data_IF_986610674336
#
_entry.id   IF_986610674336
#
_cell.length_a   1.000
_cell.length_b   1.000
_cell.length_c   1.000
_cell.angle_alpha   90.00
_cell.angle_beta   90.00
_cell.angle_gamma   90.00
#
_symmetry.space_group_name_H-M   'P 1'
#
loop_
_entity.id
_entity.type
_entity.pdbx_description
1 polymer ?
#
# COMPACT_ATOMS: atom_id res chain seq x y z
N UNK A 1 0.20 -21.98 8.97
CA UNK A 1 0.95 -21.23 7.67
C UNK A 1 0.88 -20.07 8.14
N UNK A 2 2.40 -19.72 8.70
CA UNK A 2 1.83 -18.19 9.53
C UNK A 2 3.08 -17.65 9.06
N UNK A 3 2.85 -17.07 7.68
CA UNK A 3 4.02 -16.26 7.20
C UNK A 3 4.11 -15.08 7.57
N UNK A 4 5.23 -15.25 7.95
CA UNK A 4 6.17 -14.16 9.23
C UNK A 4 6.41 -13.23 8.38
N UNK A 5 5.89 -12.83 7.17
CA UNK A 5 6.08 -11.54 6.54
C UNK A 5 5.78 -10.20 7.23
N UNK A 6 6.38 -9.28 7.73
CA UNK A 6 5.58 -8.42 8.08
C UNK A 6 5.50 -7.53 7.05
N UNK A 7 4.37 -7.33 6.29
CA UNK A 7 3.82 -6.26 5.59
C UNK A 7 3.50 -5.31 6.17
N UNK A 8 4.24 -4.08 5.48
CA UNK A 8 4.09 -2.87 5.97
C UNK A 8 2.66 -2.52 5.73
N UNK A 9 1.92 -1.84 5.88
CA UNK A 9 0.26 -0.93 5.40
C UNK A 9 0.60 0.25 5.61
N UNK A 10 0.50 0.69 4.52
CA UNK A 10 0.80 2.16 3.86
C UNK A 10 -0.45 3.10 3.60
N UNK A 11 -1.31 3.55 4.09
CA UNK A 11 -2.66 4.36 4.26
C UNK A 11 -2.25 5.52 3.25
N UNK A 12 -2.44 6.10 2.42
CA UNK A 12 -2.48 7.10 1.05
C UNK A 12 -3.69 8.34 1.16
N UNK A 13 -3.86 9.09 0.83
CA UNK A 13 -4.77 10.39 1.25
C UNK A 13 -5.74 9.66 -0.48
N UNK A 14 -6.94 9.78 -0.29
CA UNK A 14 -8.03 9.52 -1.04
C UNK A 14 -7.87 10.40 -2.37
N UNK A 15 -7.39 11.56 -2.39
CA UNK A 15 -6.95 12.51 -3.24
C UNK A 15 -6.49 12.06 -4.26
N UNK A 16 -5.11 11.49 -3.56
CA UNK A 16 -4.12 11.07 -4.62
C UNK A 16 -4.33 9.78 -5.22
N UNK A 17 -5.45 9.12 -5.06
CA UNK A 17 -6.29 7.75 -5.93
C UNK A 17 -5.61 7.73 -7.45
N UNK A 18 -6.32 8.94 -7.80
CA UNK A 18 -6.53 9.43 -9.53
C UNK A 18 -5.18 9.36 -10.19
N UNK A 19 -3.95 9.48 -9.47
CA UNK A 19 -2.65 9.59 -9.85
C UNK A 19 -1.90 8.74 -9.40
N UNK A 20 -1.89 8.03 -8.30
CA UNK A 20 -0.81 6.84 -7.56
C UNK A 20 -1.26 5.86 -8.58
N UNK A 21 -2.42 5.18 -8.10
CA UNK A 21 -2.93 4.17 -8.18
C UNK A 21 -2.38 2.97 -8.99
N UNK A 22 -2.45 3.30 -10.77
CA UNK A 22 -1.75 2.90 -11.50
C UNK A 22 -0.18 2.39 -11.37
N UNK A 23 0.53 3.12 -10.36
CA UNK A 23 1.64 2.93 -10.08
C UNK A 23 2.19 2.11 -8.60
N UNK A 24 1.20 2.04 -7.57
CA UNK A 24 1.08 1.36 -6.89
C UNK A 24 2.06 -0.26 -6.54
N UNK A 25 1.87 -0.71 -7.77
CA UNK A 25 1.99 -2.16 -8.24
C UNK A 25 3.70 -1.78 -8.50
N UNK A 26 4.17 -0.78 -9.22
CA UNK A 26 5.12 -0.67 -9.05
C UNK A 26 6.31 -0.33 -8.09
N UNK A 27 5.66 0.88 -7.23
CA UNK A 27 6.18 0.86 -5.75
C UNK A 27 6.02 -0.27 -4.84
N UNK A 28 5.32 -1.40 -4.86
CA UNK A 28 5.28 -2.55 -4.11
C UNK A 28 6.59 -3.56 -4.39
N UNK A 29 6.68 -3.73 -6.24
CA UNK A 29 7.53 -4.35 -6.42
C UNK A 29 9.02 -3.40 -6.32
N UNK A 30 9.05 -2.46 -6.82
CA UNK A 30 10.33 -1.71 -6.48
C UNK A 30 11.10 -1.41 -4.83
N UNK A 31 9.80 -1.46 -4.01
CA UNK A 31 10.27 -1.37 -2.27
C UNK A 31 10.46 -2.99 -1.92
N UNK A 32 9.85 -3.73 -2.39
CA UNK A 32 10.42 -5.26 -2.09
C UNK A 32 11.52 -5.38 -2.76
N UNK A 33 12.20 -5.11 -3.86
CA UNK A 33 13.57 -5.77 -4.71
C UNK A 33 14.51 -4.74 -3.82
N UNK A 34 14.07 -3.48 -3.38
CA UNK A 34 15.00 -2.53 -2.69
C UNK A 34 15.78 -3.16 -1.38
N UNK A 35 14.50 -3.25 -0.23
CA UNK A 35 14.24 -3.41 1.35
C UNK A 35 14.26 -5.48 1.43
N UNK A 36 13.55 -5.69 1.14
CA UNK A 36 12.90 -7.17 1.14
C UNK A 36 11.79 -7.35 1.69
N UNK A 37 11.19 -6.19 1.99
CA UNK A 37 10.12 -6.15 2.79
C UNK A 37 8.85 -5.76 2.07
N UNK A 38 7.13 -6.63 2.23
CA UNK A 38 6.57 -6.48 1.55
C UNK A 38 5.57 -4.88 2.00
N UNK A 39 4.98 -4.34 0.96
CA UNK A 39 4.15 -3.24 1.14
C UNK A 39 3.10 -3.29 0.61
N UNK A 40 1.75 -2.87 1.30
CA UNK A 40 0.77 -2.94 0.74
C UNK A 40 -0.03 -1.34 1.45
N UNK A 41 -0.29 -0.72 0.30
CA UNK A 41 -0.84 0.54 -0.23
C UNK A 41 -2.41 0.37 0.07
N UNK A 42 -3.00 1.35 0.91
CA UNK A 42 -4.62 0.93 0.97
C UNK A 42 -5.17 2.65 1.14
N UNK A 43 -6.35 3.38 1.02
CA UNK A 43 -6.59 4.74 0.36
C UNK A 43 -8.02 4.05 1.25
N UNK A 44 -7.71 5.35 2.61
CA UNK A 44 -9.04 5.37 3.55
C UNK A 44 -10.37 5.03 2.65
N UNK A 45 -11.09 4.02 2.65
CA UNK A 45 -12.61 3.87 2.45
C UNK A 45 -12.99 5.33 3.42
N UNK A 46 -13.25 6.21 2.81
CA UNK A 46 -13.95 7.51 3.51
C UNK A 46 -14.78 7.25 4.61
N UNK A 47 -14.05 7.26 5.97
CA UNK A 47 -14.56 6.93 7.11
C UNK A 47 -16.22 7.14 7.03
N UNK A 48 -16.95 6.28 7.09
CA UNK A 48 -18.47 6.61 7.12
C UNK A 48 -18.57 7.16 8.54
N UNK A 49 -18.08 8.25 8.96
CA UNK A 49 -18.51 9.11 10.31
C UNK A 49 -19.99 8.83 10.31
N UNK A 50 -19.79 7.87 11.29
CA UNK A 50 -21.47 7.64 11.56
C UNK A 50 -21.99 8.67 12.07
#
# INVERSE_FOLDING_TARGET
KEDGTKVLKIVLDEKERGGVDYRLDTYSEVYKRLTGKGVNFEFPVAAAEY
#
